data_IF_811920368725
#
_entry.id   IF_811920368725
#
_cell.length_a   1.000
_cell.length_b   1.000
_cell.length_c   1.000
_cell.angle_alpha   90.00
_cell.angle_beta   90.00
_cell.angle_gamma   90.00
#
_symmetry.space_group_name_H-M   'P 1'
#
loop_
_entity.id
_entity.type
_entity.pdbx_description
1 polymer ?
#
# COMPACT_ATOMS: atom_id res chain seq x y z
N UNK A 1 -37.94 0.64 24.34
CA UNK A 1 -37.29 -0.11 23.13
C UNK A 1 -36.54 0.66 22.27
N UNK A 2 -35.69 2.07 22.80
CA UNK A 2 -34.94 2.92 22.01
C UNK A 2 -33.78 2.80 22.86
N UNK A 3 -33.22 2.48 24.02
CA UNK A 3 -31.68 2.34 24.87
C UNK A 3 -31.25 1.33 24.24
N UNK A 4 -31.44 0.54 23.27
CA UNK A 4 -30.72 -0.60 23.08
C UNK A 4 -29.80 -0.38 21.51
N UNK A 5 -30.83 0.46 21.00
CA UNK A 5 -29.46 1.11 19.90
C UNK A 5 -28.33 1.86 20.06
N UNK A 6 -28.73 2.91 20.94
CA UNK A 6 -27.73 3.54 20.73
C UNK A 6 -26.03 3.19 21.33
N UNK A 7 -26.24 1.98 22.31
CA UNK A 7 -24.71 1.11 23.03
C UNK A 7 -24.08 0.81 21.54
N UNK A 8 -25.04 0.03 20.56
CA UNK A 8 -24.45 -0.88 19.36
C UNK A 8 -23.64 0.40 18.76
N UNK A 9 -24.02 1.76 18.49
CA UNK A 9 -23.41 2.77 17.14
C UNK A 9 -21.92 2.86 18.11
N UNK A 10 -21.75 3.22 19.28
CA UNK A 10 -20.34 3.82 19.99
C UNK A 10 -19.14 2.97 20.19
N UNK A 11 -19.73 1.48 20.37
CA UNK A 11 -18.68 0.11 20.12
C UNK A 11 -17.76 0.57 19.05
N UNK A 12 -18.75 0.25 17.56
CA UNK A 12 -17.91 0.50 16.58
C UNK A 12 -17.04 1.59 16.24
N UNK A 13 -17.28 2.76 16.45
CA UNK A 13 -16.40 3.90 16.13
C UNK A 13 -14.79 3.42 16.63
N UNK A 14 -14.67 2.58 17.64
CA UNK A 14 -13.65 2.24 18.66
C UNK A 14 -12.61 1.30 17.82
N UNK A 15 -13.46 0.48 17.49
CA UNK A 15 -12.39 -0.82 16.51
C UNK A 15 -11.45 0.19 15.17
N UNK A 16 -12.15 1.49 14.84
CA UNK A 16 -11.54 1.22 13.38
C UNK A 16 -10.21 2.73 13.02
N UNK A 17 -8.98 2.67 14.64
CA UNK A 17 -8.40 3.36 14.35
C UNK A 17 -7.05 3.05 14.61
N UNK A 18 -6.64 1.71 14.93
CA UNK A 18 -5.22 0.90 15.06
C UNK A 18 -4.38 0.68 13.29
N UNK A 19 -4.84 1.00 12.54
CA UNK A 19 -4.33 0.44 11.83
C UNK A 19 -3.22 1.49 10.61
N UNK A 20 -2.26 2.12 11.24
CA UNK A 20 -1.53 3.58 10.88
C UNK A 20 -0.06 3.66 11.32
N UNK A 21 0.59 2.48 12.03
CA UNK A 21 1.95 2.79 12.47
C UNK A 21 2.66 1.24 12.01
N UNK A 22 2.23 0.53 11.85
CA UNK A 22 3.02 -1.11 11.68
C UNK A 22 3.69 -1.02 9.84
N UNK A 23 3.06 -0.06 9.03
CA UNK A 23 3.33 -0.26 7.74
C UNK A 23 4.47 1.59 7.76
N UNK A 24 4.39 2.03 8.52
CA UNK A 24 4.89 3.21 8.06
C UNK A 24 6.72 2.98 8.59
N UNK A 25 7.02 1.91 9.39
CA UNK A 25 8.66 1.89 9.99
C UNK A 25 9.51 1.10 9.07
N UNK A 26 8.68 0.00 8.26
CA UNK A 26 8.83 -0.72 7.39
C UNK A 26 10.07 -0.05 5.97
N UNK A 27 9.23 1.27 5.91
CA UNK A 27 9.55 2.23 4.64
C UNK A 27 10.85 3.57 5.13
N UNK A 28 11.22 3.86 6.29
CA UNK A 28 12.24 4.42 6.11
C UNK A 28 13.66 4.62 6.24
N UNK A 29 13.98 3.11 5.83
CA UNK A 29 15.45 2.66 5.70
C UNK A 29 16.04 2.82 4.33
N UNK A 30 15.49 3.36 3.58
CA UNK A 30 15.89 3.10 1.82
C UNK A 30 14.71 3.18 0.86
N UNK A 31 14.58 3.53 -0.44
CA UNK A 31 13.84 2.66 -1.24
C UNK A 31 14.16 1.24 -1.35
N UNK A 32 12.96 0.61 -1.68
CA UNK A 32 13.20 -1.31 -2.02
C UNK A 32 14.51 -1.26 -3.17
N UNK A 33 15.07 -2.49 -3.22
CA UNK A 33 15.53 -2.89 -3.71
C UNK A 33 14.70 -2.96 -5.51
N UNK A 34 14.92 -2.30 -6.39
CA UNK A 34 14.26 -2.84 -7.96
C UNK A 34 14.29 -4.50 -7.98
N UNK A 35 13.31 -5.05 -7.17
CA UNK A 35 12.86 -6.95 -7.36
C UNK A 35 12.58 -6.78 -9.18
N UNK A 36 12.53 -8.08 -9.32
CA UNK A 36 11.89 -8.63 -10.41
C UNK A 36 10.91 -8.85 -10.57
N UNK A 37 9.76 -8.19 -9.84
CA UNK A 37 8.15 -7.49 -9.60
C UNK A 37 8.29 -6.11 -10.15
N UNK A 38 9.01 -5.90 -9.60
CA UNK A 38 9.01 -4.25 -9.81
C UNK A 38 9.34 -4.04 -11.44
N UNK A 39 10.00 -4.39 -12.04
CA UNK A 39 10.03 -4.31 -13.64
C UNK A 39 9.31 -4.79 -14.31
N UNK A 40 8.50 -5.96 -13.83
CA UNK A 40 7.54 -6.71 -14.69
C UNK A 40 5.88 -5.70 -14.13
N UNK A 41 5.60 -5.15 -13.06
CA UNK A 41 5.33 -3.91 -12.70
C UNK A 41 5.18 -3.01 -13.74
N UNK A 42 6.42 -2.29 -13.64
CA UNK A 42 6.52 -1.17 -14.52
C UNK A 42 6.09 -1.76 -16.26
N UNK A 43 6.87 -2.56 -16.87
CA UNK A 43 6.93 -3.22 -17.78
C UNK A 43 4.90 -3.73 -18.35
N UNK A 44 4.40 -4.10 -17.91
CA UNK A 44 3.21 -4.68 -17.70
C UNK A 44 1.97 -3.74 -17.49
N UNK A 45 1.97 -2.40 -17.05
CA UNK A 45 1.42 -1.24 -16.19
C UNK A 45 0.69 -0.48 -18.05
N UNK A 46 -0.13 0.03 -18.03
CA UNK A 46 -0.85 0.13 -19.32
C UNK A 46 -0.29 1.84 -18.98
N UNK A 47 0.00 2.21 -21.28
CA UNK A 47 0.53 3.42 -21.16
C UNK A 47 -0.30 4.67 -21.43
N UNK A 48 -0.35 5.84 -20.36
CA UNK A 48 0.83 6.14 -20.00
C UNK A 48 0.88 5.44 -18.39
N UNK A 49 2.37 5.33 -18.29
CA UNK A 49 2.91 4.99 -17.20
C UNK A 49 2.40 5.39 -15.94
N UNK A 50 1.22 5.78 -15.70
CA UNK A 50 0.86 6.92 -14.72
C UNK A 50 0.97 5.84 -13.13
N UNK A 51 0.96 6.32 -11.57
CA UNK A 51 0.94 6.15 -10.71
C UNK A 51 -0.51 4.93 -10.84
N UNK A 52 -1.61 5.36 -10.87
CA UNK A 52 -2.70 4.66 -11.02
C UNK A 52 -2.65 3.21 -11.99
N UNK A 53 -2.13 3.32 -13.07
CA UNK A 53 -1.57 1.71 -14.18
C UNK A 53 -0.89 1.16 -13.34
N UNK A 54 0.23 1.73 -12.84
CA UNK A 54 1.09 1.16 -12.16
C UNK A 54 0.59 0.60 -10.66
N UNK A 55 -0.01 1.40 -9.72
CA UNK A 55 -0.54 1.14 -9.02
C UNK A 55 -1.98 -0.70 -9.10
N UNK A 56 -2.85 -0.71 -10.29
CA UNK A 56 -3.82 -1.42 -10.84
C UNK A 56 -2.82 -2.88 -11.31
N UNK A 57 -1.75 -2.46 -11.84
CA UNK A 57 -0.98 -3.88 -12.28
C UNK A 57 -0.29 -4.42 -11.09
N UNK A 58 0.30 -3.30 -9.65
CA UNK A 58 0.57 -3.94 -8.48
C UNK A 58 -0.26 -4.72 -7.62
N UNK A 59 -1.48 -4.24 -8.07
CA UNK A 59 -2.72 -5.00 -7.01
C UNK A 59 -2.95 -6.92 -8.31
N UNK A 60 -3.30 -6.45 -8.88
CA UNK A 60 -2.98 -7.79 -10.25
C UNK A 60 -1.80 -8.61 -9.98
N UNK A 61 -0.92 -8.42 -9.72
CA UNK A 61 0.99 -8.98 -9.57
C UNK A 61 0.87 -9.33 -7.88
N UNK A 62 0.00 -8.44 -6.95
CA UNK A 62 0.49 -8.84 -5.16
C UNK A 62 -0.68 -9.84 -5.50
N UNK A 63 -1.82 -9.93 -5.86
CA UNK A 63 -2.90 -10.84 -5.87
C UNK A 63 -2.28 -12.69 -6.26
N UNK A 64 -1.24 -12.13 -7.70
CA UNK A 64 -0.83 -13.81 -7.83
C UNK A 64 0.24 -14.35 -7.35
N UNK A 65 0.63 -13.56 -6.68
CA UNK A 65 1.78 -13.93 -5.08
C UNK A 65 1.34 -14.27 -4.42
N UNK A 66 -0.06 -14.37 -4.23
CA UNK A 66 -1.08 -14.64 -2.65
C UNK A 66 -1.08 -13.76 -1.77
N UNK A 67 -0.56 -12.32 -1.96
CA UNK A 67 -0.69 -10.89 -1.51
C UNK A 67 -2.68 -10.65 -1.64
N UNK A 68 -3.12 -9.79 -0.49
CA UNK A 68 -4.52 -9.89 0.16
C UNK A 68 -4.56 -8.15 0.00
N UNK A 69 -3.32 -7.25 -0.42
CA UNK A 69 -3.61 -5.76 -0.23
C UNK A 69 -2.13 -5.12 -1.10
N UNK A 70 -2.44 -3.93 -1.52
CA UNK A 70 -1.28 -3.28 -1.89
C UNK A 70 -0.99 -1.50 -0.91
N UNK A 71 -0.34 -1.53 -0.38
CA UNK A 71 -0.09 -0.60 0.50
C UNK A 71 0.66 0.80 -0.60
N UNK A 72 0.49 1.90 -0.85
CA UNK A 72 1.25 2.88 -1.12
C UNK A 72 0.94 4.22 -0.15
N UNK A 73 2.34 4.54 -0.48
CA UNK A 73 3.05 5.82 0.59
C UNK A 73 3.81 6.43 -0.75
N UNK A 74 3.83 7.96 -0.42
CA UNK A 74 5.21 8.55 -1.01
C UNK A 74 6.14 8.51 -0.47
N UNK A 75 7.21 9.04 -1.58
CA UNK A 75 8.45 8.61 -0.90
C UNK A 75 9.51 10.12 -0.90
N UNK A 76 10.22 10.24 -0.01
CA UNK A 76 10.74 12.22 -0.59
C UNK A 76 10.10 12.85 0.42
N UNK A 77 10.54 14.48 0.48
CA UNK A 77 9.65 15.54 1.01
C UNK A 77 8.13 15.36 0.62
N UNK A 78 7.38 15.59 1.79
CA UNK A 78 5.30 15.56 1.45
C UNK A 78 5.47 16.58 0.77
N UNK A 79 5.80 18.06 0.75
CA UNK A 79 5.95 18.93 -0.31
C UNK A 79 6.19 19.08 -2.18
N UNK A 80 7.54 17.91 -2.02
CA UNK A 80 8.09 17.89 -3.15
C UNK A 80 7.97 16.20 -3.38
N UNK A 81 7.37 15.50 -3.37
CA UNK A 81 7.27 13.49 -3.66
C UNK A 81 8.04 13.70 -4.64
N UNK A 82 9.50 12.52 -4.38
CA UNK A 82 10.27 11.90 -5.10
C UNK A 82 9.47 11.51 -5.82
N UNK A 83 9.00 10.28 -5.51
CA UNK A 83 8.30 8.96 -5.97
C UNK A 83 7.43 8.71 -5.17
N UNK A 84 6.70 7.40 -5.36
CA UNK A 84 5.83 6.53 -4.60
C UNK A 84 6.21 4.95 -4.24
N UNK A 85 6.09 4.23 -3.37
CA UNK A 85 6.39 3.10 -2.88
C UNK A 85 5.35 2.35 -2.72
N UNK A 86 4.97 1.41 -3.42
CA UNK A 86 4.21 0.55 -3.62
C UNK A 86 4.60 -1.02 -2.84
N UNK A 87 3.70 -1.36 -2.05
CA UNK A 87 4.02 -2.16 -1.22
C UNK A 87 2.64 -3.56 -1.16
N UNK A 88 2.89 -5.11 -1.71
CA UNK A 88 2.47 -6.22 -1.53
C UNK A 88 2.28 -6.83 -0.23
N UNK A 89 1.66 -6.94 0.90
CA UNK A 89 1.04 -6.99 1.61
C UNK A 89 0.29 -8.13 1.85
N UNK A 90 0.37 -9.23 2.79
CA UNK A 90 -0.43 -10.50 3.29
C UNK A 90 -1.49 -10.17 4.21
N UNK A 91 -1.92 -11.53 5.05
CA UNK A 91 -2.71 -10.98 6.19
C UNK A 91 -2.63 -9.57 7.14
N UNK A 92 -1.25 -9.58 7.21
CA UNK A 92 -1.12 -8.29 8.30
C UNK A 92 0.05 -7.08 7.10
N UNK A 93 -0.14 -5.90 7.64
CA UNK A 93 0.55 -4.67 6.75
C UNK A 93 2.27 -5.12 7.32
N UNK A 94 2.51 -5.74 8.09
CA UNK A 94 4.39 -6.79 8.61
C UNK A 94 4.56 -7.42 7.87
N UNK A 95 3.91 -8.61 7.11
CA UNK A 95 3.90 -9.53 5.89
C UNK A 95 4.27 -8.92 4.64
N UNK A 96 5.60 -8.09 4.71
CA UNK A 96 5.48 -7.66 2.93
C UNK A 96 6.19 -8.94 1.90
N UNK A 97 5.43 -9.67 0.72
CA UNK A 97 6.18 -10.08 0.16
C UNK A 97 6.88 -9.36 -1.17
N UNK A 98 6.40 -7.94 -1.19
CA UNK A 98 7.40 -7.27 -2.22
C UNK A 98 7.27 -5.63 -2.27
N UNK A 99 8.05 -4.87 -2.24
CA UNK A 99 8.02 -3.63 -1.64
C UNK A 99 8.69 -2.75 -3.16
N UNK A 100 7.97 -2.02 -3.82
CA UNK A 100 8.84 -1.39 -5.07
C UNK A 100 8.71 0.20 -5.17
N UNK A 101 9.77 1.20 -5.09
CA UNK A 101 9.64 2.07 -5.50
C UNK A 101 9.43 2.77 -7.10
N UNK A 102 8.92 3.69 -7.10
CA UNK A 102 8.40 4.16 -8.67
C UNK A 102 8.99 6.13 -8.50
N UNK A 103 9.57 5.98 -9.09
CA UNK A 103 10.01 7.62 -9.11
C UNK A 103 8.75 8.37 -9.84
N UNK A 104 8.40 9.41 -9.13
CA UNK A 104 7.90 10.50 -9.74
C UNK A 104 8.60 11.01 -11.08
N UNK A 105 7.94 10.95 -12.49
CA UNK A 105 8.48 11.31 -13.72
C UNK A 105 8.37 13.19 -13.08
#
# INVERSE_FOLDING_TARGET
>A
MVKLINAFVIAIIYFGSTQSFAAKKILTLGPPPRGLECQEIYETAAQPKSTKEIFATTQSICARKGGLNVLSESYGDPKEPQGVILSCVGDTPDRVIFACYFPAN
#
